data_IF_327901510793
#
_entry.id   IF_327901510793
#
_cell.length_a   1.000
_cell.length_b   1.000
_cell.length_c   1.000
_cell.angle_alpha   90.00
_cell.angle_beta   90.00
_cell.angle_gamma   90.00
#
_symmetry.space_group_name_H-M   'P 1'
#
loop_
_entity.id
_entity.type
_entity.pdbx_description
1 polymer ?
#
# COMPACT_ATOMS: atom_id res chain seq x y z
N UNK A 1 9.59 19.20 8.42
CA UNK A 1 9.37 19.27 6.83
C UNK A 1 8.13 17.92 6.97
N UNK A 2 7.00 18.26 6.37
CA UNK A 2 6.28 17.04 5.94
C UNK A 2 6.39 16.00 4.80
N UNK A 3 6.93 14.71 4.82
CA UNK A 3 7.35 14.33 3.90
C UNK A 3 5.41 13.64 3.15
N UNK A 4 6.36 13.39 1.99
CA UNK A 4 5.24 13.13 1.41
C UNK A 4 4.72 11.59 0.86
N UNK A 5 6.10 10.83 1.88
CA UNK A 5 6.27 9.62 1.70
C UNK A 5 5.77 8.88 3.60
N UNK A 6 5.15 8.10 3.70
CA UNK A 6 4.70 7.24 4.61
C UNK A 6 5.74 6.11 4.86
N UNK A 7 5.70 5.58 5.78
CA UNK A 7 5.89 4.31 6.59
C UNK A 7 4.84 3.25 5.84
N UNK A 8 5.41 1.96 5.80
CA UNK A 8 4.52 0.33 5.85
C UNK A 8 3.84 0.62 6.81
N UNK A 9 4.05 0.60 8.28
CA UNK A 9 3.55 0.25 9.07
C UNK A 9 2.68 1.41 9.58
N UNK A 10 2.50 2.86 8.92
CA UNK A 10 1.36 3.62 9.39
C UNK A 10 0.52 3.73 8.01
N UNK A 11 0.76 3.29 6.49
CA UNK A 11 0.12 2.55 6.05
C UNK A 11 -1.13 1.64 6.46
N UNK A 12 -0.32 0.47 6.42
CA UNK A 12 -1.32 -0.44 7.63
C UNK A 12 -2.21 -0.16 8.75
N UNK A 13 -2.09 0.77 9.14
CA UNK A 13 -2.83 1.08 10.07
C UNK A 13 -3.89 1.68 9.41
N UNK A 14 -3.59 3.00 8.42
CA UNK A 14 -4.76 3.74 8.00
C UNK A 14 -5.97 2.78 7.53
N UNK A 15 -5.41 1.69 6.59
CA UNK A 15 -5.64 1.46 5.82
C UNK A 15 -6.54 -0.16 6.69
N UNK A 16 -6.29 -0.53 7.73
CA UNK A 16 -6.69 -1.86 8.17
C UNK A 16 -5.92 -3.15 7.85
N UNK A 17 -5.46 -3.12 7.13
CA UNK A 17 -4.52 -4.18 6.83
C UNK A 17 -2.73 -4.87 7.25
N UNK A 18 -2.74 -6.02 7.53
CA UNK A 18 -1.34 -6.10 7.89
C UNK A 18 -0.31 -5.68 6.58
N UNK A 19 0.92 -5.61 7.14
CA UNK A 19 2.15 -5.30 6.26
C UNK A 19 2.20 -6.38 5.07
N UNK A 20 2.17 -7.11 5.64
CA UNK A 20 2.48 -8.49 4.36
C UNK A 20 1.33 -8.31 3.06
N UNK A 21 0.04 -8.09 3.76
CA UNK A 21 -1.02 -8.18 2.62
C UNK A 21 -0.75 -6.56 1.74
N UNK A 22 -0.28 -5.43 2.55
CA UNK A 22 -0.06 -4.30 1.47
C UNK A 22 0.78 -4.71 0.87
N UNK A 23 1.90 -5.23 1.18
CA UNK A 23 3.07 -5.32 0.29
C UNK A 23 2.55 -5.98 -0.90
N UNK A 24 1.48 -7.16 -0.79
CA UNK A 24 1.14 -7.63 -1.64
C UNK A 24 0.35 -7.55 -2.76
N UNK A 25 -0.62 -6.62 -2.32
CA UNK A 25 -1.58 -5.48 -2.92
C UNK A 25 -0.77 -4.82 -3.76
N UNK A 26 0.49 -4.13 -3.30
CA UNK A 26 0.94 -3.34 -3.97
C UNK A 26 1.80 -3.71 -5.16
N UNK A 27 2.20 -5.18 -5.20
CA UNK A 27 2.86 -5.73 -5.96
C UNK A 27 2.20 -5.98 -7.18
N UNK A 28 0.72 -6.45 -6.39
CA UNK A 28 0.21 -6.77 -8.06
C UNK A 28 -0.87 -5.96 -8.59
N UNK A 29 -0.60 -4.52 -8.23
CA UNK A 29 -1.19 -3.30 -8.68
C UNK A 29 -2.70 -3.65 -8.17
N UNK A 30 -2.48 -4.07 -7.31
CA UNK A 30 -4.32 -4.13 -7.05
C UNK A 30 -4.50 -2.86 -5.91
N UNK A 31 -3.71 -2.16 -5.54
CA UNK A 31 -4.21 -0.54 -5.20
C UNK A 31 -2.84 0.09 -5.64
N UNK A 32 -3.08 0.86 -5.38
CA UNK A 32 -2.35 2.42 -6.07
C UNK A 32 -2.29 3.46 -4.98
N UNK A 33 -0.75 2.83 -3.83
CA UNK A 33 -0.88 3.91 -2.93
C UNK A 33 0.98 4.38 -3.14
N UNK A 34 1.27 3.70 -3.80
CA UNK A 34 2.91 4.23 -3.69
C UNK A 34 3.59 3.27 -4.72
N UNK A 35 4.90 3.25 -4.70
CA UNK A 35 5.29 2.21 -5.46
C UNK A 35 6.35 1.43 -5.12
N UNK A 36 6.74 0.46 -6.00
CA UNK A 36 7.24 -1.03 -5.66
C UNK A 36 8.86 -0.95 -6.05
N UNK A 37 9.74 -0.76 -5.51
CA UNK A 37 11.08 -0.90 -5.82
C UNK A 37 11.81 -1.95 -5.94
N UNK A 38 11.83 -2.47 -7.00
CA UNK A 38 12.66 -3.93 -7.35
C UNK A 38 13.98 -4.16 -6.52
N UNK A 39 14.37 -4.90 -6.38
CA UNK A 39 16.00 -5.37 -5.38
C UNK A 39 16.35 -4.98 -7.17
N UNK A 40 18.20 -4.48 -6.81
CA UNK A 40 19.07 -4.89 -7.77
C UNK A 40 19.77 -5.68 -7.73
N UNK A 41 19.25 -6.36 -6.83
CA UNK A 41 20.12 -8.37 -6.75
C UNK A 41 19.43 -8.99 -6.38
N UNK A 42 19.64 -10.11 -7.00
CA UNK A 42 19.04 -11.48 -6.58
C UNK A 42 18.58 -11.30 -4.92
N UNK A 43 19.42 -11.33 -3.88
CA UNK A 43 19.62 -11.69 -2.67
C UNK A 43 18.92 -10.43 -2.07
N UNK A 44 18.25 -9.34 -2.96
CA UNK A 44 18.14 -7.74 -2.19
C UNK A 44 16.39 -8.21 -1.95
N UNK A 45 15.97 -6.90 -1.17
CA UNK A 45 14.60 -7.01 -1.09
C UNK A 45 13.83 -5.59 -1.47
N UNK A 46 12.77 -5.75 -1.65
CA UNK A 46 11.64 -5.00 -2.51
C UNK A 46 11.52 -4.05 -1.46
N UNK A 47 12.10 -2.87 -1.84
CA UNK A 47 11.20 -1.77 -1.50
C UNK A 47 10.22 -0.99 -1.81
N UNK A 48 9.26 -0.50 -0.49
CA UNK A 48 7.68 0.31 -0.89
C UNK A 48 7.83 1.35 -0.17
N UNK A 49 7.51 2.71 -1.45
CA UNK A 49 7.44 3.65 -1.25
C UNK A 49 5.79 4.44 -0.93
N UNK A 50 4.92 4.40 -0.08
CA UNK A 50 3.66 5.02 0.27
C UNK A 50 4.03 6.28 0.40
N UNK A 51 3.06 7.14 -0.92
CA UNK A 51 2.70 8.28 -1.10
C UNK A 51 1.77 8.78 -0.66
N UNK A 52 1.63 10.07 0.30
CA UNK A 52 0.01 10.00 1.17
C UNK A 52 -0.95 10.53 0.61
N UNK A 53 -0.84 11.25 -0.85
CA UNK A 53 -1.67 11.68 -1.83
C UNK A 53 -2.53 10.20 -2.25
N UNK A 54 -1.32 9.73 -2.83
CA UNK A 54 -1.93 8.43 -3.10
C UNK A 54 -2.84 7.55 -2.47
N UNK A 55 -2.06 7.38 -1.41
CA UNK A 55 -3.10 6.69 0.31
C UNK A 55 -4.61 7.21 0.03
N UNK A 56 -4.02 8.82 0.04
CA UNK A 56 -5.83 9.26 0.71
C UNK A 56 -6.72 9.23 -0.80
N UNK A 57 -6.22 9.34 -1.70
CA UNK A 57 -7.25 8.87 -2.49
C UNK A 57 -7.70 7.33 -2.89
N UNK A 58 -6.52 6.99 -2.49
CA UNK A 58 -7.58 4.78 -2.84
C UNK A 58 -8.34 4.63 -1.61
N UNK A 59 -7.58 5.57 0.36
CA UNK A 59 -9.28 5.11 0.35
C UNK A 59 -10.71 6.10 0.33
N UNK A 60 -10.60 7.10 -0.69
CA UNK A 60 -11.88 7.32 -1.29
C UNK A 60 -12.35 6.50 -2.07
N UNK A 61 -11.58 5.84 -2.81
CA UNK A 61 -11.94 4.52 -3.51
C UNK A 61 -12.34 3.77 -2.74
N UNK A 62 -11.98 3.26 -1.71
CA UNK A 62 -12.49 2.01 -0.66
C UNK A 62 -13.79 2.15 -0.52
N UNK A 63 -13.58 3.72 0.23
CA UNK A 63 -14.79 3.94 1.11
C UNK A 63 -15.78 3.84 0.10
N UNK A 64 -15.83 4.36 -1.36
CA UNK A 64 -17.11 4.56 -2.57
C UNK A 64 -17.10 2.38 -2.56
N UNK A 65 -16.92 1.42 -2.58
CA UNK A 65 -16.89 0.37 -2.37
C UNK A 65 -16.12 -0.08 -3.93
N UNK A 66 -15.07 0.70 -4.52
CA UNK A 66 -14.94 0.20 -5.54
C UNK A 66 -14.33 -1.28 -5.69
N UNK A 67 -13.51 -1.47 -5.08
CA UNK A 67 -12.79 -2.56 -4.55
C UNK A 67 -13.62 -3.34 -3.38
N UNK A 68 -12.95 -4.66 -3.34
CA UNK A 68 -13.46 -5.28 -1.80
C UNK A 68 -12.45 -5.27 -1.07
N UNK A 69 -13.30 -5.12 0.57
CA UNK A 69 -11.76 -5.63 1.16
C UNK A 69 -11.25 -6.50 1.47
N UNK A 70 -10.63 -6.94 2.51
CA UNK A 70 -9.55 -8.15 2.30
C UNK A 70 -10.99 -9.03 3.80
N UNK A 71 -11.66 -8.17 4.69
CA UNK A 71 -12.13 -9.38 5.58
C UNK A 71 -13.35 -9.78 4.78
N UNK A 72 -13.80 -9.56 3.40
CA UNK A 72 -14.77 -10.18 3.29
C UNK A 72 -14.79 -11.58 2.43
N UNK A 73 -12.98 -11.46 2.36
CA UNK A 73 -12.76 -13.30 1.90
C UNK A 73 -12.05 -13.83 3.15
N UNK A 74 -11.87 -13.31 4.34
CA UNK A 74 -11.71 -14.18 5.39
C UNK A 74 -12.20 -15.11 5.73
#
# INVERSE_FOLDING_TARGET
MNPAIMSIAEACEILGVRPARLRYLMRTNTIDVGRVVEPSTANGNYGYLIYRDKLTAEIGRIDKGEYKRDEANI
#
